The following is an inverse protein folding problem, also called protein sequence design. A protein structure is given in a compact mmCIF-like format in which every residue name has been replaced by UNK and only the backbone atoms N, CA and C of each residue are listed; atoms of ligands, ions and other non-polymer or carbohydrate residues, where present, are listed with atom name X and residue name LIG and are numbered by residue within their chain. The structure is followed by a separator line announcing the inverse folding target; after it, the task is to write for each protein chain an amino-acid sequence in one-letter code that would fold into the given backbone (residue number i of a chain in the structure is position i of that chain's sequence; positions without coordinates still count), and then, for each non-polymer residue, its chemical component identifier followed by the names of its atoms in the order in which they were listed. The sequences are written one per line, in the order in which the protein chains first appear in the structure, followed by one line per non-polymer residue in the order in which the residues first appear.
data_IF_259288149919
#
_entry.id   IF_259288149919
#
_cell.length_a   1.000
_cell.length_b   1.000
_cell.length_c   1.000
_cell.angle_alpha   90.00
_cell.angle_beta   90.00
_cell.angle_gamma   90.00
#
_symmetry.space_group_name_H-M   'P 1'
#
loop_
_entity.id
_entity.type
_entity.pdbx_description
1 polymer ?
#
# COMPACT_ATOMS: atom_id res chain seq x y z
N UNK A 1 10.12 -0.59 -15.58
CA UNK A 1 9.57 -1.13 -16.80
C UNK A 1 8.30 -0.16 -16.56
N UNK A 2 7.68 0.17 -17.53
CA UNK A 2 6.52 0.83 -17.06
C UNK A 2 4.92 -0.61 -17.30
N UNK A 3 4.40 -0.52 -16.19
CA UNK A 3 3.36 -1.67 -15.96
C UNK A 3 2.53 -0.58 -16.96
N UNK A 4 1.97 -0.88 -17.83
CA UNK A 4 0.80 -0.90 -18.69
C UNK A 4 0.06 -2.05 -18.96
N UNK A 5 -1.08 -1.21 -18.22
CA UNK A 5 -2.27 -2.27 -18.18
C UNK A 5 -2.87 -1.97 -19.23
N UNK A 6 -3.29 -3.54 -19.56
CA UNK A 6 -4.18 -3.68 -20.75
C UNK A 6 -5.79 -2.59 -20.77
N UNK A 7 -6.34 -3.20 -19.56
CA UNK A 7 -7.76 -2.39 -19.73
C UNK A 7 -7.93 -1.78 -17.98
N UNK A 8 -8.93 -1.00 -17.88
CA UNK A 8 -9.38 -0.63 -16.08
C UNK A 8 -10.70 -1.31 -16.00
N UNK A 9 -10.94 -1.94 -15.03
CA UNK A 9 -12.62 -2.77 -15.34
C UNK A 9 -13.41 -2.00 -15.38
N UNK A 10 -14.33 -2.44 -16.17
CA UNK A 10 -15.49 -1.41 -16.81
C UNK A 10 -16.18 -0.68 -15.26
N UNK A 11 -16.84 0.12 -15.18
CA UNK A 11 -17.45 1.12 -14.22
C UNK A 11 -16.76 1.67 -13.13
N UNK A 12 -15.30 1.14 -12.97
CA UNK A 12 -13.66 1.89 -12.51
C UNK A 12 -14.09 3.16 -13.14
N UNK A 13 -14.97 4.36 -13.05
CA UNK A 13 -14.84 5.51 -13.93
C UNK A 13 -14.11 6.80 -13.43
N UNK A 14 -14.03 6.61 -11.91
CA UNK A 14 -13.38 7.39 -10.86
C UNK A 14 -13.13 7.10 -10.11
N UNK A 15 -12.27 7.96 -9.48
CA UNK A 15 -10.79 7.70 -8.15
C UNK A 15 -11.26 6.97 -7.02
N UNK A 16 -12.15 6.65 -6.31
CA UNK A 16 -13.16 6.17 -5.52
C UNK A 16 -14.29 5.61 -5.57
N UNK A 17 -14.31 5.28 -6.74
CA UNK A 17 -15.29 4.17 -7.07
C UNK A 17 -15.99 2.61 -6.31
N UNK A 18 -16.71 2.59 -6.34
CA UNK A 18 -17.29 1.42 -5.63
C UNK A 18 -18.29 0.36 -6.17
N UNK A 19 -18.09 -0.62 -6.55
CA UNK A 19 -19.03 -1.90 -7.32
C UNK A 19 -20.63 -1.47 -6.88
N UNK A 20 -21.45 -1.37 -8.31
CA UNK A 20 -22.28 -1.41 -7.94
C UNK A 20 -23.79 -2.43 -7.44
N UNK A 21 -23.36 -3.43 -7.53
CA UNK A 21 -23.86 -4.60 -7.35
C UNK A 21 -22.54 -6.05 -7.16
N UNK A 22 -23.12 -7.05 -6.65
CA UNK A 22 -22.39 -7.84 -6.44
C UNK A 22 -21.76 -8.69 -7.44
N UNK A 23 -22.06 -8.41 -8.29
CA UNK A 23 -21.25 -9.10 -9.94
C UNK A 23 -20.28 -8.56 -10.57
N UNK A 24 -20.40 -7.21 -10.22
CA UNK A 24 -19.27 -5.95 -10.23
C UNK A 24 -17.99 -6.23 -9.98
N UNK A 25 -18.59 -6.17 -8.32
CA UNK A 25 -17.99 -6.60 -7.41
C UNK A 25 -16.97 -8.11 -7.15
N UNK A 26 -17.45 -9.01 -7.98
CA UNK A 26 -16.69 -10.15 -8.26
C UNK A 26 -16.04 -9.96 -9.75
N UNK A 27 -16.35 -9.39 -10.42
CA UNK A 27 -15.53 -8.96 -11.46
C UNK A 27 -14.15 -8.33 -10.87
N UNK A 28 -14.64 -7.30 -10.15
CA UNK A 28 -12.97 -6.60 -10.07
C UNK A 28 -12.23 -7.83 -9.16
N UNK A 29 -12.82 -8.31 -8.13
CA UNK A 29 -11.99 -8.59 -7.45
C UNK A 29 -11.31 -9.78 -7.99
N UNK A 30 -12.01 -10.45 -8.76
CA UNK A 30 -10.94 -11.68 -9.77
C UNK A 30 -10.04 -11.12 -10.94
N UNK A 31 -9.81 -9.89 -11.22
CA UNK A 31 -9.93 -9.18 -11.92
C UNK A 31 -7.82 -8.38 -11.11
N UNK A 32 -8.36 -8.20 -9.93
CA UNK A 32 -7.64 -7.28 -8.68
C UNK A 32 -6.68 -8.99 -8.72
N UNK A 33 -7.03 -10.46 -7.71
CA UNK A 33 -6.61 -11.40 -7.94
C UNK A 33 -5.81 -11.71 -9.21
N UNK A 34 -6.25 -11.64 -10.15
CA UNK A 34 -5.09 -12.14 -11.40
C UNK A 34 -4.40 -11.16 -11.58
N UNK A 35 -4.50 -9.81 -11.21
CA UNK A 35 -3.41 -9.15 -11.33
C UNK A 35 -2.01 -9.14 -10.45
N UNK A 36 -2.39 -9.59 -9.45
CA UNK A 36 -1.39 -9.82 -8.26
C UNK A 36 -0.82 -10.98 -8.60
N UNK A 37 -1.55 -11.85 -8.86
CA UNK A 37 -0.97 -13.56 -9.18
C UNK A 37 0.15 -13.28 -10.42
N UNK A 38 0.17 -12.24 -11.13
CA UNK A 38 0.98 -12.07 -12.40
C UNK A 38 2.05 -10.86 -12.35
N UNK A 39 1.87 -10.35 -10.94
CA UNK A 39 2.64 -9.16 -10.73
C UNK A 39 3.31 -9.11 -9.18
N UNK A 40 4.04 -10.30 -9.27
CA UNK A 40 4.45 -10.36 -7.81
C UNK A 40 4.72 -9.88 -6.78
N UNK A 41 4.47 -8.91 -5.97
CA UNK A 41 5.59 -8.05 -4.69
C UNK A 41 6.65 -7.85 -4.58
N UNK A 42 7.87 -8.09 -5.33
CA UNK A 42 9.49 -8.41 -4.87
C UNK A 42 9.87 -7.54 -4.87
N UNK A 43 9.41 -5.99 -5.10
CA UNK A 43 10.20 -5.04 -5.33
C UNK A 43 11.53 -4.99 -6.41
N UNK A 44 11.22 -5.55 -7.52
CA UNK A 44 12.31 -5.75 -8.18
C UNK A 44 12.15 -4.68 -9.56
N UNK A 45 10.97 -4.10 -9.73
CA UNK A 45 10.48 -2.77 -10.77
C UNK A 45 12.03 -1.94 -11.04
N UNK A 46 12.88 -1.61 -10.56
CA UNK A 46 13.96 -0.94 -10.64
C UNK A 46 15.10 -1.65 -10.58
N UNK A 47 15.43 -2.29 -9.72
CA UNK A 47 16.54 -3.21 -9.65
C UNK A 47 16.40 -4.51 -9.79
N UNK A 48 16.41 -5.38 -10.49
CA UNK A 48 16.16 -7.05 -10.75
C UNK A 48 16.76 -7.71 -9.83
N UNK A 49 15.97 -8.75 -9.00
CA UNK A 49 16.38 -9.49 -7.90
C UNK A 49 16.60 -10.88 -8.67
N UNK A 50 18.30 -10.95 -8.88
CA UNK A 50 19.41 -12.62 -9.61
C UNK A 50 19.33 -13.66 -8.52
N UNK A 51 18.85 -13.79 -7.31
CA UNK A 51 18.66 -14.66 -6.30
C UNK A 51 17.82 -15.57 -6.65
N UNK A 52 18.02 -17.09 -5.94
CA UNK A 52 17.06 -18.61 -6.40
C UNK A 52 15.67 -17.22 -5.69
N UNK A 53 14.63 -18.08 -5.86
CA UNK A 53 13.46 -17.59 -5.04
C UNK A 53 13.13 -17.93 -3.74
N UNK A 54 12.80 -17.65 -2.63
CA UNK A 54 13.10 -18.10 -1.27
C UNK A 54 14.23 -18.57 -0.68
N UNK A 55 14.97 -17.87 -0.93
CA UNK A 55 16.61 -18.36 -0.94
C UNK A 55 16.92 -16.86 0.74
N UNK A 56 17.47 -16.97 2.10
CA UNK A 56 17.80 -15.41 2.09
C UNK A 56 18.38 -14.59 1.60
N UNK A 57 19.06 -14.66 0.24
CA UNK A 57 19.90 -13.97 -0.23
C UNK A 57 18.74 -13.19 -1.24
N UNK A 58 17.56 -13.96 -1.76
CA UNK A 58 16.47 -13.57 -2.28
C UNK A 58 15.74 -12.19 -1.63
N UNK A 59 15.26 -12.55 -0.21
CA UNK A 59 14.88 -12.17 0.77
C UNK A 59 15.55 -10.86 0.95
N UNK A 60 16.77 -10.58 0.91
CA UNK A 60 17.62 -8.81 0.96
C UNK A 60 17.74 -8.53 0.50
N UNK A 61 17.52 -9.13 -1.57
CA UNK A 61 17.94 -7.90 -2.36
C UNK A 61 16.38 -7.64 -2.00
N UNK A 62 14.97 -8.36 -1.86
CA UNK A 62 13.80 -7.60 -1.62
C UNK A 62 13.57 -6.29 -0.53
N UNK A 63 14.76 -6.68 0.55
CA UNK A 63 14.45 -5.65 1.61
C UNK A 63 15.37 -4.25 1.41
N UNK A 64 16.56 -4.81 0.92
CA UNK A 64 17.25 -3.65 0.13
C UNK A 64 16.27 -2.72 -0.80
N UNK A 65 15.34 -3.55 -1.92
CA UNK A 65 14.95 -2.44 -2.71
C UNK A 65 13.80 -1.97 -1.72
N UNK A 66 13.04 -2.33 -1.54
CA UNK A 66 11.82 -1.66 -0.20
C UNK A 66 12.32 -0.95 0.69
N UNK A 67 13.16 -1.22 1.32
CA UNK A 67 13.37 -0.10 2.68
C UNK A 67 14.88 0.59 2.19
N UNK A 68 15.37 0.65 1.45
CA UNK A 68 16.00 1.84 0.72
C UNK A 68 14.61 2.59 -0.04
N UNK A 69 13.97 2.29 -0.88
CA UNK A 69 12.90 3.58 -1.31
C UNK A 69 11.63 3.51 -0.53
N UNK A 70 11.25 3.06 1.26
CA UNK A 70 10.83 3.45 1.85
C UNK A 70 11.89 4.83 2.78
N UNK A 71 13.10 5.03 2.95
CA UNK A 71 13.85 5.44 4.03
C UNK A 71 14.11 6.64 3.56
N UNK A 72 14.00 7.04 1.51
CA UNK A 72 14.04 8.58 1.19
C UNK A 72 12.93 9.27 1.71
N UNK A 73 11.63 8.70 1.69
CA UNK A 73 10.37 9.45 2.31
C UNK A 73 10.22 9.28 3.81
N UNK A 74 10.18 8.31 4.15
CA UNK A 74 10.05 8.13 5.88
C UNK A 74 11.36 7.58 6.67
N UNK A 75 12.44 8.15 6.86
CA UNK A 75 13.78 7.90 7.38
C UNK A 75 13.11 7.59 8.87
N UNK A 76 13.78 6.14 9.54
CA UNK A 76 13.83 6.31 10.83
C UNK A 76 15.01 5.91 11.58
N UNK A 77 14.54 5.66 12.90
CA UNK A 77 15.75 5.90 14.17
C UNK A 77 16.59 4.58 13.98
N UNK A 78 15.86 3.13 14.81
CA UNK A 78 15.80 2.08 15.10
C UNK A 78 15.48 0.12 14.10
N UNK A 79 14.43 0.19 13.53
CA UNK A 79 13.60 0.15 13.09
C UNK A 79 13.05 0.28 11.88
N UNK A 80 13.04 -0.10 10.51
CA UNK A 80 11.47 0.45 9.67
C UNK A 80 11.01 0.79 10.33
N UNK A 81 9.69 1.77 9.57
CA UNK A 81 8.73 2.25 9.97
C UNK A 81 8.49 2.18 11.68
N UNK A 82 9.64 2.64 12.72
CA UNK A 82 9.27 3.30 13.66
C UNK A 82 8.98 4.96 14.29
N UNK A 83 8.87 5.69 13.16
CA UNK A 83 8.50 7.03 13.07
C UNK A 83 6.54 6.93 13.15
N UNK A 84 6.15 5.61 12.71
CA UNK A 84 4.29 5.44 12.96
C UNK A 84 4.27 3.83 13.72
N UNK A 85 5.18 2.75 13.86
CA UNK A 85 5.17 1.88 14.89
C UNK A 85 5.85 1.58 15.88
N UNK A 86 5.07 2.01 17.31
CA UNK A 86 5.50 1.74 18.24
C UNK A 86 5.55 0.20 18.50
N UNK A 87 7.28 -0.44 18.15
CA UNK A 87 7.08 -1.76 18.11
C UNK A 87 7.84 -2.48 19.39
N UNK A 88 7.64 -1.26 20.39
CA UNK A 88 8.18 -1.90 22.09
C UNK A 88 6.96 -2.29 22.57
N UNK A 89 5.42 -1.25 22.22
CA UNK A 89 4.15 -2.01 22.64
C UNK A 89 3.63 -3.16 21.83
N UNK A 90 4.26 -4.07 21.19
CA UNK A 90 3.75 -4.94 20.18
C UNK A 90 3.63 -6.53 21.15
N UNK A 91 4.58 -6.69 22.11
CA UNK A 91 4.94 -7.27 22.94
C UNK A 91 3.76 -7.84 23.25
N UNK A 92 2.76 -7.36 23.52
CA UNK A 92 1.62 -7.49 24.26
C UNK A 92 0.27 -7.54 23.22
N UNK A 93 0.48 -7.39 21.95
CA UNK A 93 -0.66 -7.56 21.21
C UNK A 93 -0.76 -8.08 20.03
N UNK A 94 -1.77 -9.03 19.70
CA UNK A 94 -2.21 -9.53 18.37
C UNK A 94 -2.11 -8.74 17.33
N UNK A 95 -1.17 -9.03 16.36
CA UNK A 95 -1.75 -8.20 14.98
C UNK A 95 -1.55 -9.19 14.05
N UNK A 96 -2.59 -8.37 13.01
CA UNK A 96 -3.35 -8.64 12.06
C UNK A 96 -2.19 -7.83 10.80
N UNK A 97 -1.87 -7.99 9.52
CA UNK A 97 -1.19 -7.82 8.52
C UNK A 97 -2.14 -7.77 7.59
N UNK A 98 -2.93 -7.10 7.08
CA UNK A 98 -3.68 -7.35 5.29
C UNK A 98 -2.93 -6.85 4.27
N UNK A 99 -2.57 -8.02 3.43
CA UNK A 99 -1.54 -7.49 2.69
C UNK A 99 -0.22 -7.70 2.64
N UNK A 100 0.24 -9.36 3.30
CA UNK A 100 1.44 -9.38 3.27
C UNK A 100 2.90 -9.23 2.54
N UNK A 101 2.41 -9.31 1.21
CA UNK A 101 3.46 -9.50 -0.38
C UNK A 101 4.52 -10.34 0.23
N UNK A 102 5.74 -9.88 -0.07
CA UNK A 102 6.84 -10.90 0.08
C UNK A 102 7.92 -10.70 2.39
N UNK A 103 6.66 -9.98 2.49
CA UNK A 103 6.96 -10.14 3.96
C UNK A 103 8.07 -9.38 4.74
N UNK A 104 7.91 -8.27 4.13
CA UNK A 104 9.01 -7.05 4.42
C UNK A 104 8.82 -6.34 5.72
N UNK A 105 7.23 -6.41 6.02
CA UNK A 105 6.43 -5.74 7.37
C UNK A 105 6.27 -6.61 8.04
N UNK A 106 6.07 -8.30 7.27
CA UNK A 106 5.49 -9.68 8.31
C UNK A 106 6.74 -9.78 9.15
N UNK A 107 8.29 -9.67 8.45
CA UNK A 107 9.17 -9.61 9.65
C UNK A 107 9.52 -9.03 10.52
N UNK A 108 9.20 -8.02 10.52
CA UNK A 108 9.26 -6.64 11.64
C UNK A 108 8.55 -6.88 12.88
N UNK A 109 7.06 -7.04 12.16
CA UNK A 109 5.79 -6.76 12.86
C UNK A 109 6.03 -8.74 13.96
N UNK A 110 6.31 -9.79 13.39
CA UNK A 110 6.34 -10.89 13.81
C UNK A 110 7.51 -11.23 14.94
N UNK A 111 8.59 -10.44 14.66
CA UNK A 111 9.57 -10.38 15.87
C UNK A 111 9.68 -9.73 16.99
N UNK A 112 8.36 -8.73 17.42
CA UNK A 112 7.98 -7.90 18.05
C UNK A 112 7.00 -8.12 19.04
N UNK A 113 5.41 -8.62 17.89
CA UNK A 113 4.04 -9.13 18.11
C UNK A 113 3.82 -10.05 19.40
N UNK A 114 3.53 -10.22 20.16
CA UNK A 114 2.51 -11.42 21.47
C UNK A 114 2.18 -12.46 20.13
N UNK A 115 1.63 -12.31 19.10
CA UNK A 115 1.23 -13.24 18.18
C UNK A 115 0.88 -12.23 17.03
N UNK A 116 1.41 -12.80 16.01
CA UNK A 116 1.25 -12.25 14.14
C UNK A 116 0.55 -13.18 13.32
N UNK A 117 -0.42 -12.65 12.60
CA UNK A 117 -1.18 -13.07 11.86
C UNK A 117 -0.92 -12.55 10.60
N UNK A 118 -1.48 -12.56 9.35
CA UNK A 118 -1.26 -12.14 8.07
C UNK A 118 -2.11 -12.73 7.27
N UNK A 119 -2.42 -11.82 6.40
CA UNK A 119 -3.54 -12.39 5.03
C UNK A 119 -2.65 -11.59 3.84
N UNK A 120 -2.96 -12.39 2.77
CA UNK A 120 -2.65 -11.91 1.06
C UNK A 120 -4.35 -12.48 0.32
N UNK A 121 -4.29 -12.16 -1.03
CA UNK A 121 -4.75 -12.17 -1.60
C UNK A 121 -4.79 -13.53 -2.47
N UNK A 122 -3.18 -13.75 -2.46
CA UNK A 122 -2.51 -14.54 -3.60
C UNK A 122 -1.86 -15.56 -3.06
N UNK A 123 -1.64 -16.80 -3.27
CA UNK A 123 -0.86 -18.06 -2.71
C UNK A 123 0.51 -17.90 -2.65
N UNK A 124 1.04 -17.07 -3.76
CA UNK A 124 2.11 -16.92 -3.82
C UNK A 124 2.75 -15.91 -2.63
N UNK A 125 2.02 -14.78 -2.43
CA UNK A 125 2.78 -14.26 -0.88
C UNK A 125 2.28 -14.30 0.24
N UNK A 126 1.24 -15.46 -0.18
CA UNK A 126 0.82 -16.81 1.64
C UNK A 126 2.47 -17.58 1.60
N UNK A 127 2.53 -17.83 0.51
CA UNK A 127 4.16 -19.05 0.55
C UNK A 127 5.43 -18.74 0.75
N UNK A 128 5.59 -17.51 0.15
CA UNK A 128 6.43 -16.12 0.49
C UNK A 128 6.95 -15.81 1.86
N UNK A 129 5.84 -15.29 2.48
CA UNK A 129 6.04 -14.66 3.46
C UNK A 129 6.16 -16.16 4.46
N UNK A 130 5.08 -16.81 4.62
CA UNK A 130 5.59 -18.41 5.73
C UNK A 130 7.04 -18.76 5.71
N UNK A 131 7.21 -19.23 4.14
CA UNK A 131 8.86 -19.62 4.05
C UNK A 131 10.24 -18.35 4.63
N UNK A 132 9.67 -17.06 4.03
CA UNK A 132 10.08 -16.02 4.96
C UNK A 132 10.42 -16.19 6.44
N UNK A 133 9.55 -16.30 7.01
CA UNK A 133 9.24 -16.52 8.71
C UNK A 133 9.90 -17.41 9.14
N UNK A 134 9.62 -18.77 8.34
CA UNK A 134 9.91 -19.69 8.57
C UNK A 134 11.75 -19.67 9.04
N UNK A 135 12.24 -19.64 7.97
CA UNK A 135 14.04 -18.98 8.21
C UNK A 135 14.23 -18.18 8.99
N UNK A 136 13.16 -17.22 9.73
CA UNK A 136 14.00 -16.54 10.30
C UNK A 136 13.75 -16.83 11.81
N UNK A 137 13.10 -18.22 11.73
CA UNK A 137 12.66 -19.18 13.08
C UNK A 137 11.77 -18.01 13.95
N UNK A 138 10.68 -16.98 13.20
CA UNK A 138 9.72 -16.33 14.03
C UNK A 138 8.09 -17.36 13.16
N UNK A 139 7.61 -17.16 14.80
CA UNK A 139 5.96 -18.19 14.46
C UNK A 139 4.84 -17.05 14.00
N UNK A 140 4.46 -17.18 12.79
CA UNK A 140 3.24 -16.70 12.18
C UNK A 140 2.40 -17.34 11.57
N UNK A 141 1.25 -16.80 11.99
CA UNK A 141 0.52 -17.81 10.70
C UNK A 141 -0.34 -17.28 9.46
N UNK A 142 0.28 -17.36 8.45
CA UNK A 142 -0.50 -16.27 7.03
C UNK A 142 -1.72 -17.37 6.24
N UNK A 143 -2.38 -16.93 5.86
CA UNK A 143 -4.09 -17.41 5.19
C UNK A 143 -3.49 -16.72 3.81
N UNK A 144 -4.21 -17.31 2.79
CA UNK A 144 -4.70 -17.03 1.43
C UNK A 144 -6.21 -16.85 2.18
N UNK A 145 -6.32 -15.15 1.41
CA UNK A 145 -7.75 -14.85 2.68
C UNK A 145 -7.73 -12.80 1.68
N UNK A 146 -9.32 -12.83 1.33
CA UNK A 146 -9.90 -11.69 1.22
C UNK A 146 -9.91 -10.82 2.17
N UNK A 147 -9.75 -9.96 1.93
CA UNK A 147 -9.70 -8.81 3.10
C UNK A 147 -10.67 -7.90 2.65
N UNK A 148 -11.93 -8.48 2.23
CA UNK A 148 -12.88 -7.78 2.16
C UNK A 148 -14.20 -8.33 3.21
N UNK A 149 -13.76 -9.83 3.59
CA UNK A 149 -14.16 -11.20 4.12
C UNK A 149 -13.32 -11.74 5.16
N UNK A 150 -12.51 -11.44 6.42
CA UNK A 150 -11.84 -11.81 7.04
C UNK A 150 -12.77 -13.35 7.61
N UNK A 151 -11.88 -14.35 8.23
CA UNK A 151 -12.51 -15.56 8.68
C UNK A 151 -11.93 -15.33 10.28
N UNK A 152 -11.70 -14.36 10.61
CA UNK A 152 -11.42 -14.25 12.24
C UNK A 152 -12.95 -13.70 13.05
N UNK A 153 -12.57 -14.14 14.29
CA UNK A 153 -13.81 -13.74 14.94
C UNK A 153 -13.21 -12.10 15.27
N UNK A 154 -14.77 -11.77 15.41
CA UNK A 154 -15.06 -9.98 16.05
C UNK A 154 -14.15 -9.79 17.43
N UNK A 155 -13.37 -8.78 17.52
CA UNK A 155 -12.18 -8.67 18.76
C UNK A 155 -11.19 -9.38 18.74
N UNK A 156 -10.56 -9.98 17.86
CA UNK A 156 -9.30 -10.83 17.82
C UNK A 156 -8.46 -10.28 17.61
N UNK A 157 -8.02 -8.79 17.08
CA UNK A 157 -6.56 -8.15 17.01
C UNK A 157 -6.72 -7.09 17.95
N UNK A 158 -5.56 -6.76 18.83
CA UNK A 158 -5.27 -5.33 19.07
C UNK A 158 -4.59 -4.28 18.32
N UNK A 159 -3.80 -4.43 17.18
CA UNK A 159 -3.38 -3.90 16.47
C UNK A 159 -3.25 -4.35 14.21
N UNK A 160 -3.97 -3.70 13.90
CA UNK A 160 -4.21 -3.80 12.26
C UNK A 160 -3.37 -3.06 11.71
N UNK A 161 -1.88 -3.70 10.48
CA UNK A 161 -1.44 -3.36 9.91
C UNK A 161 -1.71 -3.32 8.01
N UNK A 162 -1.72 -2.54 7.29
CA UNK A 162 -1.88 -2.61 6.06
C UNK A 162 -1.15 -1.12 5.22
N UNK A 163 -0.60 -1.50 4.48
CA UNK A 163 0.56 -0.55 3.57
C UNK A 163 0.48 -0.96 2.55
N UNK A 164 -0.18 0.03 1.79
CA UNK A 164 -0.63 -0.16 0.54
C UNK A 164 -1.02 -1.12 -0.58
N UNK A 165 -2.28 -1.23 0.07
CA UNK A 165 -2.83 -2.71 -0.26
C UNK A 165 -4.51 -2.38 -0.09
N UNK A 166 -4.63 -2.08 0.52
CA UNK A 166 -6.12 -1.48 0.86
C UNK A 166 -7.48 -0.88 -0.61
N UNK A 167 -6.73 0.10 -0.71
CA UNK A 167 -6.95 0.77 -1.94
C UNK A 167 -6.95 0.32 -3.07
N UNK A 168 -6.77 -1.08 -3.31
CA UNK A 168 -6.68 -2.00 -4.93
C UNK A 168 -8.09 -2.76 -4.62
N UNK A 169 -8.57 -2.75 -3.65
CA UNK A 169 -9.54 -3.87 -3.25
C UNK A 169 -11.10 -3.70 -3.85
N UNK A 170 -11.34 -4.62 -3.93
CA UNK A 170 -13.02 -4.41 -5.08
C UNK A 170 -13.82 -3.37 -4.29
N UNK A 171 -13.60 -3.47 -2.74
CA UNK A 171 -14.41 -2.74 -1.83
C UNK A 171 -13.73 -2.19 -0.81
N UNK A 172 -13.69 -1.02 -0.37
CA UNK A 172 -12.72 -0.44 0.39
C UNK A 172 -13.85 -0.36 1.80
N UNK A 173 -14.90 -0.31 1.58
CA UNK A 173 -16.00 -0.04 2.88
C UNK A 173 -16.33 -1.35 3.29
N UNK A 174 -15.80 -2.81 2.94
CA UNK A 174 -16.34 -4.36 3.42
C UNK A 174 -14.48 -4.49 4.37
N UNK A 175 -13.88 -3.74 3.52
CA UNK A 175 -12.17 -3.81 4.27
C UNK A 175 -12.47 -3.43 5.98
N UNK A 176 -12.69 -2.08 5.35
CA UNK A 176 -12.54 -1.12 7.13
C UNK A 176 -13.52 -1.22 7.92
N UNK A 177 -15.07 -1.98 7.29
CA UNK A 177 -16.07 -2.78 8.35
C UNK A 177 -15.49 -3.95 8.97
N UNK A 178 -14.44 -4.60 8.21
CA UNK A 178 -13.54 -6.02 8.96
C UNK A 178 -12.77 -5.23 9.95
N UNK A 179 -12.15 -4.49 9.47
CA UNK A 179 -10.98 -3.60 10.23
C UNK A 179 -11.93 -3.64 11.91
N UNK A 180 -12.71 -2.91 11.22
CA UNK A 180 -13.39 -2.40 12.36
C UNK A 180 -14.26 -3.93 13.71
N UNK A 181 -14.53 -4.89 12.56
CA UNK A 181 -14.93 -5.94 13.43
C UNK A 181 -14.08 -6.84 14.27
N UNK A 182 -12.69 -6.95 13.72
CA UNK A 182 -11.62 -7.65 13.91
C UNK A 182 -11.32 -6.97 15.13
N UNK A 183 -10.64 -5.89 15.08
CA UNK A 183 -10.09 -5.04 15.84
C UNK A 183 -11.27 -5.03 17.72
N UNK A 184 -10.29 -5.41 18.81
CA UNK A 184 -10.91 -4.98 19.74
C UNK A 184 -11.16 -3.57 20.24
N UNK A 185 -12.17 -3.54 21.22
CA UNK A 185 -12.08 -2.28 21.51
C UNK A 185 -11.39 -1.63 22.25
N UNK A 186 -10.82 -0.22 21.72
CA UNK A 186 -9.44 0.47 22.08
C UNK A 186 -8.18 0.11 21.31
N UNK A 187 -8.57 -0.95 20.17
CA UNK A 187 -7.72 -1.68 19.09
C UNK A 187 -7.94 -0.59 18.06
N UNK A 188 -6.18 -0.57 17.68
CA UNK A 188 -5.87 1.02 16.40
C UNK A 188 -5.54 -0.12 15.29
N UNK A 189 -5.59 0.88 14.00
CA UNK A 189 -5.27 0.60 12.81
C UNK A 189 -4.17 1.39 12.05
N UNK A 190 -2.94 1.15 11.59
CA UNK A 190 -2.00 1.97 10.24
C UNK A 190 -2.66 1.16 9.16
N UNK A 191 -2.97 2.69 8.29
CA UNK A 191 -3.45 1.84 6.83
C UNK A 191 -2.60 3.12 6.06
N UNK A 192 -1.98 2.83 4.68
CA UNK A 192 -1.66 3.62 3.84
C UNK A 192 -2.41 3.40 2.55
N UNK A 193 -2.97 4.26 2.03
CA UNK A 193 -3.90 4.62 0.58
C UNK A 193 -3.03 5.47 -0.69
N UNK A 194 -3.31 5.59 -1.44
CA UNK A 194 -3.15 6.51 -2.15
C UNK A 194 -3.67 8.13 -2.55
N UNK A 195 -2.81 8.96 -2.17
CA UNK A 195 -3.27 10.15 -1.74
C UNK A 195 -3.57 11.10 -3.36
N UNK A 196 -4.54 11.52 -3.29
CA UNK A 196 -5.31 12.14 -4.56
C UNK A 196 -4.76 13.68 -4.79
N UNK A 197 -3.87 14.13 -4.35
CA UNK A 197 -3.12 15.60 -4.70
C UNK A 197 -2.42 16.36 -6.48
N UNK A 198 -2.71 17.43 -6.16
CA UNK A 198 -2.52 18.47 -7.29
C UNK A 198 -1.61 18.15 -7.76
N UNK A 199 -0.43 18.14 -7.36
CA UNK A 199 1.43 17.41 -7.98
C UNK A 199 1.31 16.41 -8.77
N UNK A 200 0.70 15.04 -7.92
CA UNK A 200 0.80 14.03 -8.65
C UNK A 200 -0.27 13.66 -9.58
N UNK A 201 -1.35 13.60 -8.99
CA UNK A 201 -2.65 13.21 -9.82
C UNK A 201 -3.03 13.94 -10.82
N UNK A 202 -2.83 15.26 -10.95
CA UNK A 202 -3.34 16.28 -11.76
C UNK A 202 -2.26 16.65 -12.76
N UNK A 203 -1.13 17.04 -12.29
CA UNK A 203 -0.13 17.44 -13.09
C UNK A 203 0.53 16.62 -13.45
N UNK A 204 1.52 16.04 -12.46
CA UNK A 204 2.01 14.41 -13.44
C UNK A 204 1.14 13.45 -14.07
N UNK A 205 0.57 12.87 -13.33
CA UNK A 205 -0.44 12.13 -13.65
C UNK A 205 -1.50 12.64 -15.23
N UNK A 206 -2.28 13.58 -14.44
CA UNK A 206 -3.18 14.48 -15.63
C UNK A 206 -2.12 14.94 -16.85
N UNK A 207 -1.89 16.16 -16.36
CA UNK A 207 -0.68 17.39 -17.33
C UNK A 207 0.55 16.28 -18.83
N UNK A 208 1.33 16.29 -17.69
CA UNK A 208 2.73 15.71 -18.12
C UNK A 208 2.13 14.16 -19.16
N UNK A 209 1.77 13.33 -18.58
CA UNK A 209 1.39 12.16 -19.00
C UNK A 209 0.33 11.54 -19.67
N UNK A 210 -0.78 12.50 -19.61
CA UNK A 210 -2.00 12.67 -20.37
C UNK A 210 -1.94 13.76 -21.32
N UNK A 211 -1.51 14.97 -21.45
CA UNK A 211 -1.05 15.71 -22.46
C UNK A 211 0.09 15.81 -23.32
N UNK A 212 1.60 15.90 -22.57
CA UNK A 212 2.60 15.87 -23.27
C UNK A 212 2.67 14.60 -23.77
N UNK A 213 2.80 13.53 -23.69
CA UNK A 213 2.52 12.10 -24.25
C UNK A 213 1.56 11.81 -24.70
N UNK A 214 0.69 12.03 -25.34
CA UNK A 214 -0.40 12.11 -25.72
C UNK A 214 -1.50 10.50 -25.41
N UNK A 215 -1.76 10.70 -24.21
CA UNK A 215 -2.21 9.18 -23.46
C UNK A 215 -3.69 9.48 -23.30
N UNK A 216 -3.86 10.85 -22.73
CA UNK A 216 -5.38 11.49 -22.83
C UNK A 216 -5.93 11.38 -24.10
N UNK A 217 -5.42 11.24 -25.52
CA UNK A 217 -5.97 10.98 -26.71
C UNK A 217 -6.65 9.31 -26.58
N UNK A 218 -5.68 9.02 -25.92
CA UNK A 218 -6.04 7.01 -26.37
C UNK A 218 -7.20 7.04 -25.27
N UNK A 219 -7.68 7.61 -23.70
CA UNK A 219 -7.98 7.40 -22.66
C UNK A 219 -9.12 8.06 -22.50
N UNK A 220 -9.23 9.43 -22.82
CA UNK A 220 -10.09 10.21 -22.93
C UNK A 220 -10.47 10.77 -21.36
N UNK A 221 -9.84 10.47 -20.38
CA UNK A 221 -10.14 10.81 -18.75
C UNK A 221 -8.60 10.58 -18.14
N UNK A 222 -8.43 11.07 -17.66
CA UNK A 222 -7.46 11.76 -16.31
C UNK A 222 -7.04 10.03 -15.79
N UNK A 223 -8.47 10.18 -14.74
CA UNK A 223 -8.54 8.76 -14.11
C UNK A 223 -7.79 7.28 -14.76
N UNK A 224 -8.23 7.06 -16.01
CA UNK A 224 -8.08 5.70 -17.56
C UNK A 224 -6.88 6.33 -17.53
N UNK A 225 -6.15 7.71 -17.63
CA UNK A 225 -4.67 7.53 -17.69
C UNK A 225 -4.11 7.10 -17.00
N UNK A 226 -4.19 7.10 -15.66
CA UNK A 226 -3.50 7.17 -14.61
C UNK A 226 -3.64 5.70 -14.15
N UNK A 227 -4.95 5.52 -14.13
CA UNK A 227 -4.81 3.92 -13.88
C UNK A 227 -4.19 2.90 -15.10
N UNK A 228 -4.11 3.06 -16.02
CA UNK A 228 -3.21 2.22 -17.00
C UNK A 228 -1.68 2.44 -16.52
N UNK A 229 -0.90 3.09 -15.74
CA UNK A 229 0.26 3.24 -15.11
C UNK A 229 0.62 2.85 -13.97
N UNK A 230 -0.65 2.72 -13.19
CA UNK A 230 -0.59 1.99 -11.67
C UNK A 230 -0.46 0.96 -11.13
N UNK A 231 0.12 0.57 -10.66
CA UNK A 231 0.02 -0.89 -9.98
C UNK A 231 -1.46 -1.27 -9.64
N UNK A 232 -1.51 -2.73 -9.27
CA UNK A 232 -3.09 -3.35 -8.74
C UNK A 232 -4.36 -3.25 -10.17
N UNK A 233 -4.71 -4.13 -10.10
CA UNK A 233 -6.22 -4.00 -11.27
C UNK A 233 -7.20 -2.60 -11.12
N UNK A 234 -7.44 -2.43 -9.86
CA UNK A 234 -7.43 -1.36 -9.28
C UNK A 234 -6.54 0.18 -8.27
N UNK A 235 -6.61 0.65 -8.23
CA UNK A 235 -5.95 1.77 -7.67
C UNK A 235 -7.02 2.66 -7.09
N UNK A 236 -7.04 3.17 -6.01
CA UNK A 236 -8.26 4.05 -5.78
C UNK A 236 -7.22 5.32 -4.96
N UNK A 237 -7.76 6.63 -5.38
CA UNK A 237 -6.77 7.83 -4.93
C UNK A 237 -7.82 8.43 -3.93
N UNK A 238 -7.36 8.85 -2.84
CA UNK A 238 -8.73 10.19 -1.86
C UNK A 238 -7.78 11.31 -1.74
N UNK A 239 -8.50 12.41 -1.77
CA UNK A 239 -7.99 13.10 -1.24
C UNK A 239 -8.28 13.37 0.03
N UNK A 240 -7.42 13.84 1.09
CA UNK A 240 -7.90 14.18 2.25
C UNK A 240 -8.87 13.92 2.99
N UNK A 241 -10.19 14.82 2.08
CA UNK A 241 -11.30 14.84 2.93
C UNK A 241 -12.41 13.72 3.08
N UNK A 242 -12.29 13.20 1.19
CA UNK A 242 -12.66 11.95 1.20
C UNK A 242 -12.34 10.76 1.98
N UNK A 243 -11.13 10.68 2.17
CA UNK A 243 -10.18 9.49 3.22
C UNK A 243 -11.21 9.88 4.82
N UNK A 244 -10.85 10.99 4.68
CA UNK A 244 -11.70 11.52 6.16
C UNK A 244 -13.19 10.96 6.37
N UNK A 245 -14.40 11.35 5.66
CA UNK A 245 -15.45 10.99 5.40
C UNK A 245 -15.32 9.76 5.51
N UNK A 246 -14.65 8.49 5.14
CA UNK A 246 -15.05 7.91 4.26
C UNK A 246 -14.48 6.77 5.97
N UNK A 247 -13.18 6.77 6.45
CA UNK A 247 -12.56 6.35 7.35
C UNK A 247 -13.31 6.70 8.84
N UNK A 248 -14.14 7.60 8.60
CA UNK A 248 -14.79 7.99 10.07
C UNK A 248 -15.79 7.60 10.05
N UNK A 249 -16.61 7.06 8.79
CA UNK A 249 -18.02 6.00 9.28
C UNK A 249 -17.55 4.21 9.95
N UNK A 250 -16.55 4.33 10.00
CA UNK A 250 -16.14 2.42 11.01
C UNK A 250 -14.99 3.10 11.98
N UNK A 251 -14.19 3.91 11.69
CA UNK A 251 -13.14 4.00 13.08
C UNK A 251 -13.26 5.29 13.17
N UNK A 252 -12.47 5.61 14.67
CA UNK A 252 -12.04 7.18 14.83
C UNK A 252 -10.79 7.46 14.11
N UNK A 253 -10.75 8.49 13.40
CA UNK A 253 -9.22 8.78 12.30
C UNK A 253 -8.87 9.60 13.48
N UNK A 254 -7.56 9.48 14.09
CA UNK A 254 -7.04 10.28 15.19
C UNK A 254 -5.89 11.29 14.18
N UNK A 255 -4.66 10.20 13.44
CA UNK A 255 -4.12 11.36 12.51
C UNK A 255 -4.10 10.61 11.13
N UNK A 256 -3.61 12.37 10.59
CA UNK A 256 -3.77 11.54 8.90
C UNK A 256 -1.89 12.36 8.81
N UNK A 257 -0.76 11.62 8.18
CA UNK A 257 0.33 11.93 7.65
C UNK A 257 0.48 11.73 6.16
N UNK A 258 1.01 12.73 5.57
CA UNK A 258 1.57 12.26 4.18
C UNK A 258 3.34 12.26 3.87
N UNK A 259 3.14 11.13 3.06
CA UNK A 259 4.76 10.98 2.80
C UNK A 259 4.66 11.22 1.09
N UNK A 260 5.57 11.43 0.82
CA UNK A 260 6.34 10.84 -0.56
C UNK A 260 7.65 10.91 -1.17
N UNK A 261 7.56 10.36 -1.96
CA UNK A 261 9.16 9.85 -2.62
C UNK A 261 9.69 11.33 -3.47
N UNK A 262 10.97 11.34 -3.02
CA UNK A 262 11.85 12.47 -4.05
C UNK A 262 11.78 12.60 -5.67
N UNK A 263 11.12 11.22 -6.28
CA UNK A 263 10.93 10.99 -7.44
C UNK A 263 9.40 11.31 -8.31
N UNK A 264 8.60 12.16 -7.05
CA UNK A 264 7.27 12.75 -7.18
C UNK A 264 7.48 14.60 -7.04
N UNK A 265 8.31 14.86 -6.84
CA UNK A 265 8.28 15.94 -6.84
C UNK A 265 9.07 16.68 -8.47
N UNK A 266 9.27 15.86 -9.13
CA UNK A 266 10.39 16.33 -10.56
C UNK A 266 9.30 15.69 -11.60
N UNK A 267 8.58 16.06 -12.44
CA UNK A 267 7.92 16.49 -13.62
C UNK A 267 8.78 15.62 -14.93
N UNK A 268 10.24 14.97 -14.45
CA UNK A 268 10.70 14.31 -15.70
C UNK A 268 10.62 12.59 -15.94
N UNK A 269 10.29 12.34 -17.01
CA UNK A 269 10.92 10.83 -17.40
C UNK A 269 12.28 9.79 -16.85
N UNK A 270 11.60 8.92 -16.18
CA UNK A 270 12.59 8.40 -16.11
C UNK A 270 14.42 8.19 -16.79
N UNK A 271 14.82 8.02 -15.86
CA UNK A 271 16.73 8.06 -16.64
C UNK A 271 17.76 8.80 -15.61
N UNK A 272 18.69 8.60 -16.18
CA UNK A 272 20.15 9.23 -16.27
C UNK A 272 19.72 10.73 -15.81
N UNK A 273 18.95 11.71 -16.32
CA UNK A 273 19.15 13.12 -16.44
C UNK A 273 18.31 13.50 -15.08
N UNK A 274 17.12 12.71 -15.17
CA UNK A 274 16.00 12.67 -13.74
C UNK A 274 16.72 12.00 -12.50
N UNK A 275 18.21 11.20 -12.74
CA UNK A 275 18.51 10.72 -11.55
C UNK A 275 19.73 11.60 -10.82
N UNK A 276 20.23 12.78 -12.01
CA UNK A 276 21.18 14.13 -11.84
C UNK A 276 20.27 14.82 -11.15
N UNK A 277 19.25 15.48 -11.75
CA UNK A 277 18.37 16.40 -11.17
C UNK A 277 17.81 16.13 -9.71
N UNK A 278 17.49 14.90 -9.35
CA UNK A 278 17.49 14.09 -8.41
C UNK A 278 18.41 14.33 -7.09
N UNK A 279 19.77 14.56 -8.11
CA UNK A 279 20.77 14.31 -6.76
C UNK A 279 20.79 15.61 -6.64
N UNK A 280 20.75 17.02 -6.95
CA UNK A 280 21.26 17.72 -6.51
C UNK A 280 19.85 18.55 -5.18
N UNK A 281 18.97 17.84 -5.68
CA UNK A 281 17.50 18.51 -4.40
C UNK A 281 17.79 17.84 -2.97
N UNK A 282 18.16 18.56 -1.96
CA UNK A 282 18.35 18.12 -0.90
C UNK A 282 17.21 17.23 -0.67
N UNK A 283 17.11 16.27 0.21
CA UNK A 283 16.11 15.20 1.26
C UNK A 283 15.28 16.22 1.79
N UNK A 284 15.72 16.86 2.74
CA UNK A 284 15.14 17.96 3.77
C UNK A 284 14.11 18.57 2.86
N UNK A 285 14.24 18.99 1.36
CA UNK A 285 13.59 19.90 0.25
C UNK A 285 12.38 19.56 -0.06
N UNK A 286 12.87 17.84 -0.78
CA UNK A 286 11.84 16.73 -0.78
C UNK A 286 10.72 16.25 0.52
N UNK A 287 11.18 16.29 1.87
CA UNK A 287 10.57 16.05 2.92
C UNK A 287 9.44 17.04 3.30
N UNK A 288 9.43 18.45 2.38
CA UNK A 288 9.36 19.22 3.60
C UNK A 288 8.11 19.29 2.26
N UNK A 289 8.09 19.57 0.74
CA UNK A 289 6.97 19.41 -0.33
C UNK A 289 5.69 18.11 -0.11
N UNK A 290 7.23 16.88 0.03
CA UNK A 290 5.83 16.13 0.21
C UNK A 290 5.22 15.62 1.31
N UNK A 291 5.83 16.05 2.59
CA UNK A 291 5.23 15.76 3.87
C UNK A 291 4.72 16.88 4.33
N UNK A 292 5.09 18.02 4.37
CA UNK A 292 4.91 19.19 5.71
C UNK A 292 3.75 19.72 4.65
N UNK A 293 3.96 19.79 3.11
CA UNK A 293 3.06 21.04 2.60
C UNK A 293 2.25 19.85 1.60
N UNK A 294 2.28 18.08 2.32
CA UNK A 294 1.09 17.44 1.90
C UNK A 294 1.27 17.33 0.01
N UNK A 295 2.07 17.25 -0.41
CA UNK A 295 2.52 16.84 -1.39
C UNK A 295 2.62 15.62 -2.42
N UNK A 296 2.64 14.84 -1.20
CA UNK A 296 3.40 12.97 -1.50
C UNK A 296 1.85 12.33 -1.93
N UNK A 297 2.35 11.07 -2.23
CA UNK A 297 1.46 10.45 -2.88
C UNK A 297 0.80 9.04 -2.10
N UNK A 298 1.23 9.19 -0.65
CA UNK A 298 1.12 8.39 0.23
C UNK A 298 0.27 9.37 1.54
N UNK A 299 -0.72 8.47 2.13
CA UNK A 299 -1.75 8.93 2.69
C UNK A 299 -1.89 7.85 3.88
N UNK A 300 -1.34 8.42 4.94
CA UNK A 300 -0.90 6.85 6.18
C UNK A 300 -2.33 7.63 7.01
N UNK A 301 -2.81 7.35 7.64
CA UNK A 301 -4.13 7.29 8.63
C UNK A 301 -3.81 6.30 10.08
N UNK A 302 -4.11 6.59 10.76
CA UNK A 302 -3.82 6.21 12.40
C UNK A 302 -5.51 6.73 12.38
N UNK A 303 -5.85 4.81 12.89
CA UNK A 303 -7.04 5.03 13.72
C UNK A 303 -7.56 4.78 14.35
N UNK A 304 -8.57 4.11 15.36
CA UNK A 304 -8.67 3.71 16.58
C UNK A 304 -10.10 3.05 16.98
N UNK A 305 -10.63 2.08 17.18
CA UNK A 305 -12.12 1.51 16.99
C UNK A 305 -12.46 2.30 18.49
N UNK A 306 -13.28 2.83 18.76
CA UNK A 306 -14.01 3.12 20.30
C UNK A 306 -13.98 2.05 20.99
N UNK A 307 -14.03 2.81 22.22
CA UNK A 307 -14.07 1.62 23.58
C UNK A 307 -15.84 2.12 23.54
N UNK A 308 -16.54 0.63 22.86
CA UNK A 308 -17.88 1.04 22.98
C UNK A 308 -18.42 0.78 24.55
#
# INVERSE_FOLDING_TARGET
MVLFKADVPKGFDHPIANPKDAAEFQEWQEMNRRWWERNLMRYDWRTRISAAEFTPEFYRQIDHNFFSSAKEYMPWKKIPFDPLIDYDSLSQKDVLEIGVGSGCHAQLLASKARSFTGVDITEYAVKSTSERLRQLGLHAKIYCMQAEQLEFPDHSFDFVWSWGVIHHSSDIRKILQEIKRVLRPGGTVITMVYHRNFLNYYLLGGFFRGVLLGDLLKTKSVHKTIQRRTDGAIARYYSISEWRALASEYLTLDQILIFGSKAEIIPLPGGKFKEAVMALIPSSFSRLVTNQLKMGTFLVSHLTKKNS
#
